data_IF_014994064670
#
_entry.id   IF_014994064670
#
_cell.length_a   1.000
_cell.length_b   1.000
_cell.length_c   1.000
_cell.angle_alpha   90.00
_cell.angle_beta   90.00
_cell.angle_gamma   90.00
#
_symmetry.space_group_name_H-M   'P 1'
#
loop_
_entity.id
_entity.type
_entity.pdbx_description
1 polymer ?
#
# COMPACT_ATOMS: atom_id res chain seq x y z
N UNK A 1 12.53 10.57 1.55
CA UNK A 1 10.84 10.38 1.61
C UNK A 1 10.58 11.46 0.95
N UNK A 2 10.69 12.80 0.38
CA UNK A 2 11.13 14.02 0.21
C UNK A 2 10.41 13.92 -1.18
N UNK A 3 11.43 13.10 -1.84
CA UNK A 3 11.27 12.66 -3.44
C UNK A 3 10.26 12.07 -3.77
N UNK A 4 9.75 11.27 -3.09
CA UNK A 4 8.34 10.32 -3.38
C UNK A 4 7.09 11.62 -3.35
N UNK A 5 7.40 12.25 -2.34
CA UNK A 5 6.36 13.00 -2.03
C UNK A 5 5.87 14.49 -3.28
N UNK A 6 7.31 14.80 -3.18
CA UNK A 6 7.67 16.11 -4.46
C UNK A 6 7.09 15.22 -6.01
N UNK A 7 7.61 14.42 -6.15
CA UNK A 7 7.00 13.49 -7.15
C UNK A 7 5.20 13.27 -7.56
N UNK A 8 4.98 13.03 -6.61
CA UNK A 8 3.51 12.73 -6.69
C UNK A 8 2.76 13.66 -6.48
N UNK A 9 3.09 14.76 -5.69
CA UNK A 9 2.03 15.52 -5.76
C UNK A 9 2.44 16.83 -7.06
N UNK A 10 3.71 16.33 -7.72
CA UNK A 10 3.94 17.54 -8.55
C UNK A 10 3.17 16.35 -9.68
N UNK A 11 2.74 15.55 -9.70
CA UNK A 11 2.57 14.87 -10.98
C UNK A 11 0.77 14.48 -10.75
N UNK A 12 0.17 15.26 -9.57
CA UNK A 12 -1.18 15.05 -8.98
C UNK A 12 -1.62 13.47 -8.95
N UNK A 13 -0.59 12.76 -8.35
CA UNK A 13 -0.72 10.99 -8.45
C UNK A 13 -2.16 10.90 -6.99
N UNK A 14 -2.91 9.92 -6.97
CA UNK A 14 -3.54 9.55 -6.05
C UNK A 14 -3.15 8.78 -5.26
N UNK A 15 -1.79 8.10 -5.25
CA UNK A 15 -1.03 7.64 -4.30
C UNK A 15 0.27 7.10 -5.44
N UNK A 16 1.37 6.32 -4.45
CA UNK A 16 2.66 6.18 -5.10
C UNK A 16 3.20 5.28 -3.90
N UNK A 17 4.00 4.26 -4.28
CA UNK A 17 5.37 3.37 -2.99
C UNK A 17 6.85 3.32 -3.90
N UNK A 18 7.09 3.38 -2.72
CA UNK A 18 8.61 2.86 -2.87
C UNK A 18 8.73 1.91 -1.77
N UNK A 19 9.26 0.93 -2.73
CA UNK A 19 9.86 -0.55 -2.10
C UNK A 19 11.61 -0.80 -2.56
N UNK A 20 11.90 -1.67 -1.82
CA UNK A 20 13.23 -2.22 -2.35
C UNK A 20 12.38 -3.38 -3.03
N UNK A 21 13.79 -3.60 -3.96
CA UNK A 21 13.87 -4.41 -5.02
C UNK A 21 13.04 -5.66 -5.22
N UNK A 22 13.73 -6.24 -3.78
CA UNK A 22 13.18 -7.73 -3.85
C UNK A 22 11.92 -7.94 -3.19
N UNK A 23 11.46 -7.32 -2.17
CA UNK A 23 10.23 -6.59 -1.66
C UNK A 23 9.31 -6.59 -2.78
N UNK A 24 9.58 -5.63 -3.71
CA UNK A 24 8.70 -5.29 -4.38
C UNK A 24 8.51 -6.51 -5.51
N UNK A 25 9.42 -7.45 -6.14
CA UNK A 25 9.33 -8.74 -6.52
C UNK A 25 7.84 -9.50 -6.16
N UNK A 26 8.32 -9.96 -4.79
CA UNK A 26 6.96 -10.88 -4.19
C UNK A 26 5.71 -9.55 -4.24
N UNK A 27 5.82 -8.69 -3.70
CA UNK A 27 4.80 -7.63 -3.84
C UNK A 27 4.14 -7.97 -4.99
N UNK A 28 4.97 -7.40 -6.34
CA UNK A 28 3.96 -7.79 -7.95
C UNK A 28 3.57 -9.09 -8.11
N UNK A 29 3.86 -10.31 -7.34
CA UNK A 29 2.93 -11.66 -7.27
C UNK A 29 1.70 -11.38 -7.24
N UNK A 30 1.55 -10.58 -6.03
CA UNK A 30 -0.02 -10.67 -5.59
C UNK A 30 -0.89 -10.58 -6.60
N UNK A 31 -0.54 -9.78 -7.71
CA UNK A 31 -1.24 -9.59 -8.87
C UNK A 31 -1.60 -11.10 -9.39
N UNK A 32 -2.75 -11.05 -9.19
CA UNK A 32 -3.40 -11.93 -9.93
C UNK A 32 -3.91 -11.22 -12.00
N UNK A 33 -3.13 -11.79 -12.88
CA UNK A 33 -3.44 -11.43 -13.60
C UNK A 33 -3.78 -12.15 -14.53
N UNK A 34 -4.82 -13.43 -14.24
CA UNK A 34 -5.57 -14.24 -15.59
C UNK A 34 -6.47 -15.01 -13.86
N UNK A 35 -7.61 -14.89 -14.88
CA UNK A 35 -8.78 -15.63 -13.64
C UNK A 35 -8.15 -16.87 -13.61
N UNK A 36 -7.36 -17.81 -14.22
CA UNK A 36 -6.69 -19.03 -13.68
C UNK A 36 -5.30 -19.01 -13.29
N UNK A 37 -5.89 -18.15 -13.17
CA UNK A 37 -3.96 -18.31 -11.46
C UNK A 37 -4.39 -18.37 -10.58
N UNK A 38 -4.34 -19.64 -10.23
CA UNK A 38 -4.38 -20.62 -9.14
C UNK A 38 -2.92 -20.36 -7.85
N UNK A 39 -2.22 -20.33 -8.37
CA UNK A 39 -0.80 -20.45 -7.45
C UNK A 39 -1.00 -19.21 -6.41
N UNK A 40 -0.98 -19.49 -5.50
CA UNK A 40 -1.29 -18.49 -4.16
C UNK A 40 -0.13 -17.77 -3.84
N UNK A 41 0.08 -16.08 -3.81
CA UNK A 41 0.64 -15.22 -4.03
C UNK A 41 1.66 -15.78 -2.72
N UNK A 42 3.06 -15.92 -2.88
CA UNK A 42 4.15 -16.45 -1.89
C UNK A 42 4.00 -15.42 -0.65
N UNK A 43 4.56 -16.22 0.67
CA UNK A 43 4.63 -15.50 1.48
C UNK A 43 3.71 -15.10 2.65
N UNK A 44 2.43 -16.21 1.94
CA UNK A 44 0.74 -15.76 2.28
C UNK A 44 0.50 -14.30 2.11
N UNK A 45 0.83 -13.92 1.41
CA UNK A 45 0.49 -12.13 1.04
C UNK A 45 -1.15 -12.57 0.34
N UNK A 46 -1.57 -11.67 0.60
CA UNK A 46 -3.51 -11.32 -0.72
C UNK A 46 -3.23 -11.66 -1.64
N UNK A 47 -3.99 -11.92 -2.28
CA UNK A 47 -4.39 -12.32 -4.04
C UNK A 47 -4.62 -10.19 -3.90
N UNK A 48 -4.45 -9.68 -5.22
CA UNK A 48 -5.11 -8.26 -5.65
C UNK A 48 -5.41 -8.58 -6.93
N UNK A 49 -6.43 -7.84 -7.13
CA UNK A 49 -7.02 -7.58 -8.89
C UNK A 49 -5.99 -6.91 -9.31
N UNK A 50 -6.41 -7.10 -10.83
CA UNK A 50 -5.37 -6.52 -11.83
C UNK A 50 -5.51 -4.87 -12.19
N UNK A 51 -4.84 -4.10 -12.18
CA UNK A 51 -4.93 -2.36 -12.32
C UNK A 51 -6.39 -2.12 -12.88
N UNK A 52 -6.38 -3.03 -14.58
CA UNK A 52 -7.63 -3.32 -15.02
C UNK A 52 -8.90 -3.24 -14.83
N UNK A 53 -8.88 -4.21 -13.69
CA UNK A 53 -9.99 -4.65 -13.36
C UNK A 53 -10.70 -3.94 -11.73
N UNK A 54 -9.73 -2.84 -11.62
CA UNK A 54 -9.83 -1.58 -10.70
C UNK A 54 -10.97 -0.78 -11.01
N UNK A 55 -11.96 -0.54 -10.02
CA UNK A 55 -12.59 0.99 -10.54
C UNK A 55 -12.84 2.42 -10.05
N UNK A 56 -11.46 2.24 -8.76
CA UNK A 56 -11.36 3.52 -8.23
C UNK A 56 -10.04 4.01 -8.21
N UNK A 57 -9.57 5.09 -9.35
CA UNK A 57 -8.30 5.28 -9.34
C UNK A 57 -7.57 5.39 -7.69
N UNK A 58 -8.56 6.16 -7.11
CA UNK A 58 -8.10 6.85 -5.59
C UNK A 58 -7.80 5.56 -4.86
N UNK A 59 -8.17 4.10 -4.95
CA UNK A 59 -7.56 2.94 -3.99
C UNK A 59 -6.13 2.89 -4.83
N UNK A 60 -5.00 2.76 -3.44
CA UNK A 60 -3.99 1.78 -3.49
C UNK A 60 -4.30 0.32 -4.51
N UNK A 61 -3.31 0.37 -5.69
CA UNK A 61 -3.27 -1.05 -6.60
C UNK A 61 -2.69 -1.65 -5.30
N UNK A 62 -1.21 -1.65 -4.40
CA UNK A 62 -0.54 -2.33 -3.99
C UNK A 62 -0.17 -1.42 -2.45
N UNK A 63 0.50 -1.65 -1.53
CA UNK A 63 1.00 -1.32 -0.55
C UNK A 63 2.81 -1.47 -0.54
N UNK A 64 3.25 -0.47 -0.48
CA UNK A 64 4.95 -0.55 -0.12
C UNK A 64 5.98 -0.74 1.36
N UNK A 65 6.90 -0.01 0.90
CA UNK A 65 7.72 0.20 2.53
C UNK A 65 7.37 1.76 2.62
N UNK A 66 7.38 2.79 2.05
CA UNK A 66 6.76 4.00 2.17
C UNK A 66 5.67 3.75 1.18
N UNK A 67 4.43 4.40 1.37
CA UNK A 67 3.02 5.10 0.22
C UNK A 67 3.04 6.45 0.48
N UNK A 68 3.00 6.86 -0.69
CA UNK A 68 2.05 8.17 -0.34
C UNK A 68 0.62 7.99 -0.63
N UNK A 69 -0.22 8.67 -0.18
CA UNK A 69 -2.04 8.77 -0.12
C UNK A 69 -2.16 10.02 -0.12
N UNK A 70 -2.63 10.34 -1.64
CA UNK A 70 -3.29 11.95 -1.35
C UNK A 70 -4.41 12.09 -0.51
N UNK A 71 -5.07 13.14 -0.56
CA UNK A 71 -5.92 13.12 0.65
C UNK A 71 -7.50 12.60 0.15
N UNK A 72 -7.57 12.39 -1.24
CA UNK A 72 -8.68 11.22 -1.57
C UNK A 72 -8.50 9.93 -1.49
N UNK A 73 -7.41 9.35 -1.65
CA UNK A 73 -6.72 8.08 -1.38
C UNK A 73 -7.30 7.87 0.05
N UNK A 74 -6.55 8.37 0.89
CA UNK A 74 -6.49 8.04 2.40
C UNK A 74 -7.85 8.38 2.30
N UNK A 75 -8.96 9.21 2.51
CA UNK A 75 -10.30 8.89 2.93
C UNK A 75 -10.54 7.90 1.68
N UNK A 76 -10.70 7.30 0.74
CA UNK A 76 -11.29 6.09 0.15
C UNK A 76 -10.63 4.94 1.36
N UNK A 77 -9.35 4.90 1.54
CA UNK A 77 -9.54 3.58 2.37
C UNK A 77 -9.40 3.60 3.88
N UNK A 78 -10.13 4.57 4.02
CA UNK A 78 -10.51 5.25 5.93
C UNK A 78 -9.22 5.20 6.71
N UNK A 79 -8.28 6.32 5.95
CA UNK A 79 -6.90 6.51 6.97
C UNK A 79 -7.12 8.11 6.95
N UNK A 80 -6.51 8.49 8.19
CA UNK A 80 -6.17 7.87 9.60
C UNK A 80 -7.24 7.47 10.83
N UNK A 81 -7.32 6.29 11.00
CA UNK A 81 -8.67 6.08 12.04
C UNK A 81 -7.66 6.37 13.59
N UNK A 82 -7.65 6.92 14.10
CA UNK A 82 -6.58 7.51 15.45
C UNK A 82 -6.88 6.09 16.52
N UNK A 83 -7.68 5.06 16.20
CA UNK A 83 -7.81 3.86 17.41
C UNK A 83 -7.01 2.70 16.68
N UNK A 84 -6.94 2.81 15.66
CA UNK A 84 -6.16 1.68 14.68
C UNK A 84 -5.17 1.89 14.09
N UNK A 85 -4.72 3.21 13.67
CA UNK A 85 -3.30 3.46 12.64
C UNK A 85 -2.76 3.98 13.81
N UNK A 86 -2.30 4.27 15.39
CA UNK A 86 -1.87 4.88 15.69
C UNK A 86 -0.34 4.44 16.10
N UNK A 87 0.37 3.48 15.45
CA UNK A 87 1.58 2.99 14.98
C UNK A 87 1.77 3.46 13.91
N UNK A 88 1.24 3.25 12.73
CA UNK A 88 1.48 4.19 11.14
C UNK A 88 1.69 5.63 11.42
N UNK A 89 0.04 6.05 12.38
CA UNK A 89 0.39 7.25 12.23
C UNK A 89 2.08 7.64 12.78
N UNK A 90 2.45 7.00 13.50
CA UNK A 90 3.61 7.78 14.45
C UNK A 90 4.67 7.57 13.47
N UNK A 91 4.87 6.93 12.48
CA UNK A 91 5.57 6.43 11.28
C UNK A 91 4.86 7.43 10.14
N UNK A 92 3.90 8.35 10.14
CA UNK A 92 3.47 8.92 8.99
C UNK A 92 3.76 10.52 9.09
N UNK A 93 3.85 11.15 7.98
CA UNK A 93 3.94 12.54 7.97
C UNK A 93 2.62 12.95 7.00
N UNK A 94 1.98 14.18 7.51
CA UNK A 94 1.26 14.83 6.54
C UNK A 94 1.93 15.48 5.67
N UNK A 95 1.37 15.35 4.23
CA UNK A 95 2.18 15.99 3.19
C UNK A 95 0.99 17.83 2.84
N UNK A 96 1.82 18.84 2.38
CA UNK A 96 1.11 20.17 2.01
C UNK A 96 -0.13 20.25 1.59
N UNK A 97 0.11 18.80 0.80
CA UNK A 97 -1.85 19.20 -0.03
C UNK A 97 -2.67 18.23 0.73
N UNK A 98 -2.40 18.04 1.99
CA UNK A 98 -3.47 16.87 2.91
C UNK A 98 -3.54 15.68 2.46
N UNK A 99 -2.39 15.27 1.53
CA UNK A 99 -2.29 13.48 1.72
C UNK A 99 -0.92 13.21 2.62
N UNK A 100 -0.77 11.78 2.96
CA UNK A 100 -0.07 10.73 3.97
C UNK A 100 1.02 10.51 3.10
N UNK A 101 2.15 10.83 3.76
CA UNK A 101 3.76 9.54 3.48
C UNK A 101 3.07 8.65 4.20
N UNK A 102 3.55 7.28 4.30
CA UNK A 102 3.38 6.41 5.86
C UNK A 102 4.27 5.51 5.11
N UNK A 103 5.06 5.53 6.09
CA UNK A 103 6.17 4.35 6.47
C UNK A 103 5.59 3.01 7.32
N UNK A 104 6.04 1.94 6.62
CA UNK A 104 5.82 0.91 7.00
C UNK A 104 6.15 0.06 8.27
N UNK A 105 7.47 0.41 8.05
CA UNK A 105 8.31 -0.30 8.85
C UNK A 105 9.95 0.83 8.86
N UNK A 106 10.01 0.89 9.99
CA UNK A 106 11.56 2.03 10.51
C UNK A 106 13.01 1.32 9.37
N UNK A 107 12.71 0.25 8.95
CA UNK A 107 14.42 -0.02 8.14
C UNK A 107 13.40 -0.45 6.75
N UNK A 108 14.43 -0.16 6.12
CA UNK A 108 13.99 -0.81 4.75
C UNK A 108 13.14 -2.31 4.22
N UNK A 109 12.18 -2.62 3.78
CA UNK A 109 10.90 -3.50 3.78
C UNK A 109 11.57 -4.58 3.22
N UNK A 110 11.80 -5.70 4.30
CA UNK A 110 12.64 -6.72 3.99
C UNK A 110 11.53 -8.33 4.20
N UNK A 111 11.18 -8.92 3.26
CA UNK A 111 9.99 -10.00 3.32
C UNK A 111 10.61 -11.42 4.11
N UNK A 112 11.79 -11.32 3.85
CA UNK A 112 12.54 -12.38 4.99
C UNK A 112 12.67 -12.20 6.31
N UNK A 113 12.70 -10.92 6.60
CA UNK A 113 12.19 -10.66 8.28
C UNK A 113 10.82 -10.80 8.48
N UNK A 114 10.25 -11.99 9.10
CA UNK A 114 9.30 -12.36 9.53
C UNK A 114 8.25 -10.97 10.20
N UNK A 115 8.68 -10.15 10.88
CA UNK A 115 8.15 -8.98 11.26
C UNK A 115 7.70 -7.76 10.32
N UNK A 116 8.77 -7.86 9.02
CA UNK A 116 8.52 -6.55 8.40
C UNK A 116 7.46 -7.38 7.02
N UNK A 117 7.11 -8.34 6.93
CA UNK A 117 5.92 -9.33 6.69
C UNK A 117 4.95 -9.26 7.30
N UNK A 118 5.00 -9.26 8.84
CA UNK A 118 3.30 -9.42 9.65
C UNK A 118 3.03 -8.05 9.19
N UNK A 119 3.87 -6.93 9.48
CA UNK A 119 3.72 -5.69 9.51
C UNK A 119 2.91 -5.41 8.10
N UNK A 120 3.48 -5.97 7.11
CA UNK A 120 2.90 -5.75 5.43
C UNK A 120 1.16 -6.10 5.26
N UNK A 121 0.78 -7.59 6.35
CA UNK A 121 -0.30 -8.62 6.08
C UNK A 121 -1.00 -7.66 7.25
N UNK A 122 -0.70 -7.01 7.85
CA UNK A 122 -1.55 -6.73 9.29
C UNK A 122 -1.99 -5.01 8.14
N UNK A 123 -1.26 -4.34 7.59
CA UNK A 123 -1.24 -3.39 7.18
C UNK A 123 -2.54 -3.66 5.78
N UNK A 124 -2.41 -4.55 4.99
CA UNK A 124 -3.28 -5.61 4.26
C UNK A 124 -4.67 -5.78 5.04
N UNK A 125 -4.61 -6.24 6.18
CA UNK A 125 -5.83 -6.36 6.96
C UNK A 125 -6.54 -5.05 7.22
N UNK A 126 -6.15 -4.29 7.66
CA UNK A 126 -6.30 -2.54 8.04
C UNK A 126 -7.08 -2.40 6.83
N UNK A 127 -6.93 -2.09 5.77
CA UNK A 127 -6.79 -1.42 4.42
C UNK A 127 -7.68 -2.86 3.51
N UNK A 128 -8.80 -3.13 3.85
CA UNK A 128 -9.13 -4.37 2.65
C UNK A 128 -9.63 -3.65 1.29
N UNK A 129 -9.74 -2.53 0.75
CA UNK A 129 -10.19 -2.07 -0.14
C UNK A 129 -8.72 -1.80 -1.07
N UNK A 130 -7.82 -2.15 -0.57
CA UNK A 130 -6.40 -2.12 -1.25
C UNK A 130 -6.23 -3.09 -2.19
N UNK A 131 -6.10 -3.31 -3.55
CA UNK A 131 -5.95 -4.20 -4.44
C UNK A 131 -7.08 -4.27 -4.98
N UNK A 132 -8.50 -3.92 -4.69
CA UNK A 132 -9.25 -4.20 -5.30
C UNK A 132 -10.38 -5.43 -4.30
N UNK A 133 -9.13 -5.79 -3.07
CA UNK A 133 -9.82 -7.44 -2.66
C UNK A 133 -11.11 -6.92 -2.07
N UNK A 134 -11.94 -5.79 -1.56
CA UNK A 134 -13.29 -5.56 -0.82
C UNK A 134 -13.95 -5.99 -2.31
N UNK A 135 -15.26 -6.53 -2.13
CA UNK A 135 -16.40 -6.75 -2.82
C UNK A 135 -17.32 -5.69 -2.25
N UNK A 136 -18.24 -4.68 -3.57
CA UNK A 136 -19.04 -3.58 -3.39
C UNK A 136 -20.30 -4.93 -2.69
#
# INVERSE_FOLDING_TARGET
MEVLEAIAEGARSYWGHATPFNAGVDIARQTKNRPDDLEPPPRGLPVIKSPSAMRSPEIPHRLGWLSYWSAAAARAIGFPDPSRDAELLSRSRRTATGGWVVQLTDAPLNLDNPAHLDALKQAYERFPEIGGRSTP
#
